data_IF_132060059925
#
_entry.id   IF_132060059925
#
_cell.length_a   1.000
_cell.length_b   1.000
_cell.length_c   1.000
_cell.angle_alpha   90.00
_cell.angle_beta   90.00
_cell.angle_gamma   90.00
#
_symmetry.space_group_name_H-M   'P 1'
#
loop_
_entity.id
_entity.type
_entity.pdbx_description
1 polymer ?
#
# COMPACT_ATOMS: atom_id res chain seq x y z
N UNK A 1 -7.42 -11.97 9.93
CA UNK A 1 -6.28 -11.10 9.52
C UNK A 1 -5.37 -11.99 8.36
N UNK A 2 -4.88 -11.33 7.89
CA UNK A 2 -4.08 -11.82 6.18
C UNK A 2 -2.25 -11.16 6.56
N UNK A 3 -1.83 -12.28 6.13
CA UNK A 3 -0.29 -12.54 6.72
C UNK A 3 0.48 -12.68 5.05
N UNK A 4 1.72 -11.84 5.03
CA UNK A 4 2.39 -12.48 3.55
C UNK A 4 3.81 -11.91 3.81
N UNK A 5 5.10 -12.56 3.04
CA UNK A 5 5.87 -12.34 3.28
C UNK A 5 6.63 -11.51 2.90
N UNK A 6 6.20 -10.42 2.62
CA UNK A 6 7.31 -8.90 2.15
C UNK A 6 6.85 -8.05 3.05
N UNK A 7 7.75 -7.45 3.63
CA UNK A 7 7.91 -5.92 4.46
C UNK A 7 8.01 -4.74 3.56
N UNK A 8 8.33 -3.92 4.45
CA UNK A 8 8.54 -2.07 3.82
C UNK A 8 9.56 -2.53 2.92
N UNK A 9 8.88 -1.92 1.50
CA UNK A 9 10.33 -1.49 1.02
C UNK A 9 11.61 -0.49 1.18
N UNK A 10 10.99 0.17 2.15
CA UNK A 10 11.99 1.42 2.93
C UNK A 10 11.48 0.84 4.24
N UNK A 11 13.08 1.13 5.12
CA UNK A 11 12.87 1.40 6.31
C UNK A 11 12.83 2.83 6.95
N UNK A 12 12.78 3.82 6.22
CA UNK A 12 11.99 5.10 6.48
C UNK A 12 10.78 4.92 6.52
N UNK A 13 9.73 4.37 5.94
CA UNK A 13 8.18 3.96 6.33
C UNK A 13 8.11 3.49 8.11
N UNK A 14 9.19 2.77 9.02
CA UNK A 14 9.03 2.68 10.49
C UNK A 14 8.57 3.81 11.27
N UNK A 15 7.53 3.25 12.14
CA UNK A 15 7.11 4.21 13.06
C UNK A 15 7.16 4.10 14.11
N UNK A 16 7.66 2.79 14.62
CA UNK A 16 8.07 2.56 15.93
C UNK A 16 9.65 2.27 15.69
N UNK A 17 10.55 3.26 16.10
CA UNK A 17 11.49 2.39 15.69
C UNK A 17 12.41 1.89 16.93
N UNK A 18 11.68 1.40 17.88
CA UNK A 18 11.79 0.46 19.01
C UNK A 18 11.77 -0.99 18.74
N UNK A 19 10.59 -1.06 17.82
CA UNK A 19 10.08 -2.18 17.34
C UNK A 19 10.45 -2.89 15.93
N UNK A 20 10.90 -1.67 14.91
CA UNK A 20 11.65 -1.69 14.02
C UNK A 20 10.11 -1.71 12.83
N UNK A 21 9.32 -1.36 13.13
CA UNK A 21 7.98 -1.91 12.83
C UNK A 21 7.32 -0.44 12.23
N UNK A 22 6.76 -0.70 10.95
CA UNK A 22 5.78 0.62 10.63
C UNK A 22 4.14 -0.18 10.89
N UNK A 23 3.54 0.70 11.68
CA UNK A 23 2.18 0.63 12.28
C UNK A 23 1.04 1.24 11.87
N UNK A 24 0.21 0.99 10.84
CA UNK A 24 -0.96 1.82 10.55
C UNK A 24 -2.17 1.35 11.10
N UNK A 25 -2.91 2.45 12.04
CA UNK A 25 -4.10 2.03 12.62
C UNK A 25 -4.97 2.89 11.08
N UNK A 26 -6.43 2.12 11.44
CA UNK A 26 -7.36 2.65 10.84
C UNK A 26 -6.86 3.01 9.27
N UNK A 27 -6.46 2.05 8.26
CA UNK A 27 -5.38 2.18 7.15
C UNK A 27 -6.62 2.15 6.20
N UNK A 28 -6.16 3.05 4.67
CA UNK A 28 -6.51 2.68 3.73
C UNK A 28 -5.22 1.65 2.87
N UNK A 29 -6.03 0.88 1.94
CA UNK A 29 -4.67 -0.27 1.33
C UNK A 29 -5.24 0.00 0.16
N UNK A 30 -4.39 0.62 -1.20
CA UNK A 30 -4.14 0.39 -2.46
C UNK A 30 -3.75 -0.50 -3.06
N UNK A 31 -4.16 -1.19 -3.90
CA UNK A 31 -3.82 -2.69 -4.26
C UNK A 31 -3.65 -2.54 -5.46
N UNK A 32 -2.11 -2.61 -6.36
CA UNK A 32 -1.97 -2.34 -7.70
C UNK A 32 -0.89 -3.53 -8.32
N UNK A 33 -1.40 -4.18 -9.38
CA UNK A 33 -1.15 -5.32 -9.50
C UNK A 33 0.63 -4.72 -10.52
N UNK A 34 0.31 -3.75 -11.29
CA UNK A 34 1.84 -3.29 -11.47
C UNK A 34 2.69 -2.85 -10.75
N UNK A 35 4.58 -2.37 -11.24
CA UNK A 35 5.34 -2.12 -10.41
C UNK A 35 5.04 -0.18 -10.81
N UNK A 36 5.39 0.35 -10.04
CA UNK A 36 4.73 1.68 -9.55
C UNK A 36 6.15 2.55 -9.75
N UNK A 37 6.60 2.91 -10.53
CA UNK A 37 7.44 3.76 -10.56
C UNK A 37 7.72 5.50 -10.43
N UNK A 38 6.67 6.11 -11.29
CA UNK A 38 6.05 7.16 -11.57
C UNK A 38 5.09 7.74 -10.54
N UNK A 39 5.36 9.12 -9.75
CA UNK A 39 4.65 9.21 -8.71
C UNK A 39 3.58 10.08 -9.37
N UNK A 40 3.27 10.64 -10.91
CA UNK A 40 2.62 11.15 -11.27
C UNK A 40 0.71 10.65 -11.21
N UNK A 41 1.03 9.14 -11.32
CA UNK A 41 0.08 8.08 -11.38
C UNK A 41 -0.42 8.04 -9.94
N UNK A 42 0.53 8.36 -8.76
CA UNK A 42 0.46 8.19 -7.82
C UNK A 42 -0.91 9.73 -7.25
N UNK A 43 -0.45 10.89 -7.57
CA UNK A 43 -0.62 12.10 -7.08
C UNK A 43 -2.46 12.23 -7.54
N UNK A 44 -3.00 12.11 -7.73
CA UNK A 44 -4.62 12.27 -7.51
C UNK A 44 -5.03 11.22 -6.43
N UNK A 45 -4.53 9.87 -6.07
CA UNK A 45 -5.17 9.38 -4.88
C UNK A 45 -4.35 9.32 -4.16
N UNK A 46 -3.04 10.28 -3.70
CA UNK A 46 -2.82 10.59 -2.55
C UNK A 46 -2.95 11.76 -2.20
N UNK A 47 -3.23 12.72 -2.82
CA UNK A 47 -4.10 13.80 -2.24
C UNK A 47 -5.83 14.10 -1.91
N UNK A 48 -6.11 12.56 -2.91
CA UNK A 48 -7.79 12.29 -1.85
C UNK A 48 -7.02 11.54 -0.55
N UNK A 49 -6.23 10.92 -0.15
CA UNK A 49 -6.05 10.20 1.09
C UNK A 49 -5.53 11.25 1.77
N UNK A 50 -4.44 12.18 1.40
CA UNK A 50 -3.99 13.42 2.08
C UNK A 50 -5.35 14.10 3.42
N UNK A 51 -6.04 14.24 2.50
CA UNK A 51 -7.33 14.97 2.69
C UNK A 51 -7.98 14.65 4.02
N UNK A 52 -8.51 13.14 4.32
CA UNK A 52 -8.80 12.06 5.17
C UNK A 52 -7.79 12.44 6.08
N UNK A 53 -6.47 12.51 6.28
CA UNK A 53 -4.92 12.57 7.19
C UNK A 53 -5.15 10.99 7.58
N UNK A 54 -6.26 10.26 7.26
CA UNK A 54 -6.29 8.76 7.54
C UNK A 54 -4.24 7.90 7.29
N UNK A 55 -4.00 7.22 7.43
CA UNK A 55 -2.47 6.40 6.92
C UNK A 55 -2.95 5.62 5.38
N UNK A 56 -1.93 5.53 5.11
CA UNK A 56 -2.26 4.59 3.61
C UNK A 56 -0.92 3.30 3.81
N UNK A 57 -1.24 1.88 2.96
CA UNK A 57 -0.52 1.36 2.80
C UNK A 57 -0.64 1.06 0.94
N UNK A 58 0.55 1.09 0.16
CA UNK A 58 0.45 0.79 -1.06
C UNK A 58 1.25 -1.20 -0.94
N UNK A 59 0.17 -1.64 -1.62
CA UNK A 59 1.01 -2.66 -2.17
C UNK A 59 1.01 -3.38 -3.72
N UNK A 60 2.19 -3.10 -4.81
CA UNK A 60 2.06 -3.01 -6.17
C UNK A 60 2.95 -3.86 -6.63
N UNK A 61 3.35 -4.46 -7.25
CA UNK A 61 4.52 -5.53 -8.02
C UNK A 61 5.73 -5.09 -7.09
N UNK A 62 6.00 -3.80 -7.70
CA UNK A 62 7.36 -2.91 -6.98
C UNK A 62 6.68 -2.01 -6.69
N UNK A 63 7.60 -0.96 -5.98
CA UNK A 63 7.29 0.66 -5.67
C UNK A 63 8.54 1.11 -5.97
N UNK A 64 8.95 2.13 -6.36
CA UNK A 64 10.86 1.94 -6.73
C UNK A 64 10.18 3.41 -7.56
N UNK A 65 12.16 3.79 -7.66
CA UNK A 65 12.21 5.24 -8.39
C UNK A 65 11.94 6.60 -7.59
N UNK A 66 11.13 7.09 -8.80
CA UNK A 66 10.78 8.65 -8.03
C UNK A 66 9.79 8.58 -7.25
N UNK A 67 8.88 7.66 -7.49
CA UNK A 67 7.47 7.28 -6.82
C UNK A 67 8.10 7.33 -5.06
N UNK A 68 8.69 5.72 -4.73
CA UNK A 68 9.30 5.78 -3.88
C UNK A 68 9.62 6.80 -2.68
N UNK A 69 10.61 7.65 -3.40
CA UNK A 69 11.16 8.50 -3.25
C UNK A 69 10.18 9.76 -2.56
N UNK A 70 9.82 9.99 -3.34
CA UNK A 70 8.24 11.32 -2.85
C UNK A 70 7.55 10.69 -1.70
N UNK A 71 7.45 8.56 -1.70
CA UNK A 71 6.50 8.63 -0.75
C UNK A 71 7.59 9.00 0.76
N UNK A 72 8.36 8.34 0.44
CA UNK A 72 9.57 8.64 1.60
C UNK A 72 9.65 9.96 2.35
N UNK A 73 9.93 10.71 1.36
CA UNK A 73 10.02 12.34 1.58
C UNK A 73 8.54 12.69 1.98
N UNK A 74 7.23 12.33 2.05
CA UNK A 74 6.17 12.87 2.60
C UNK A 74 5.85 12.34 3.95
N UNK A 75 6.37 10.79 3.69
CA UNK A 75 6.80 10.08 4.75
C UNK A 75 7.04 11.10 6.36
N UNK A 76 8.52 11.34 6.21
CA UNK A 76 9.31 11.82 6.73
C UNK A 76 9.15 13.21 7.06
N UNK A 77 8.42 13.96 5.98
CA UNK A 77 8.05 15.40 6.07
C UNK A 77 6.66 15.22 7.08
N UNK A 78 5.73 13.99 7.89
CA UNK A 78 4.89 13.88 7.90
C UNK A 78 4.01 14.40 7.17
N UNK A 79 3.50 14.64 6.13
CA UNK A 79 2.69 14.92 4.86
C UNK A 79 1.64 13.88 4.86
N UNK A 80 2.25 12.47 4.35
CA UNK A 80 1.41 11.59 4.10
C UNK A 80 2.01 10.50 5.53
N UNK A 81 0.71 9.81 6.14
CA UNK A 81 1.09 9.01 6.94
C UNK A 81 1.50 7.43 6.06
N UNK A 82 2.25 6.95 5.18
CA UNK A 82 2.29 6.14 4.37
C UNK A 82 3.39 5.21 4.36
N UNK A 83 2.97 3.88 4.13
CA UNK A 83 4.27 2.58 3.89
C UNK A 83 4.07 1.71 2.72
N UNK A 84 5.30 1.28 1.91
CA UNK A 84 4.82 0.47 0.29
C UNK A 84 5.33 -0.92 1.02
N UNK A 85 4.91 -2.04 -0.01
CA UNK A 85 5.47 -3.25 0.20
C UNK A 85 4.99 -3.71 -1.23
N UNK A 86 5.82 -4.94 -1.29
CA UNK A 86 5.97 -5.71 -2.64
C UNK A 86 4.62 -6.37 -2.73
N UNK A 87 4.03 -6.62 -3.21
CA UNK A 87 2.69 -8.18 -3.98
C UNK A 87 4.00 -9.12 -3.02
N UNK A 88 3.11 -10.04 -2.48
CA UNK A 88 3.05 -11.45 -2.73
C UNK A 88 2.94 -12.48 -3.38
N UNK A 89 4.07 -13.39 -3.68
CA UNK A 89 3.71 -14.25 -4.99
C UNK A 89 4.18 -13.81 -6.41
N UNK A 90 4.54 -14.50 -7.37
CA UNK A 90 4.98 -13.92 -8.75
C UNK A 90 3.84 -14.66 -9.87
N UNK A 91 4.20 -14.04 -10.83
CA UNK A 91 2.99 -13.89 -12.21
C UNK A 91 1.25 -14.24 -12.10
N UNK A 92 1.03 -15.38 -12.41
CA UNK A 92 -0.77 -15.76 -11.78
C UNK A 92 -0.70 -15.95 -10.63
N UNK A 93 -0.03 -16.49 -9.56
CA UNK A 93 -0.29 -16.34 -8.71
C UNK A 93 0.01 -14.98 -7.28
N UNK A 94 0.61 -13.88 -7.84
CA UNK A 94 0.87 -12.42 -7.45
C UNK A 94 -0.53 -12.21 -7.40
N UNK A 95 -1.45 -12.28 -8.82
CA UNK A 95 -2.50 -11.31 -9.29
C UNK A 95 -3.49 -12.21 -8.30
N UNK A 96 -3.34 -13.49 -8.13
CA UNK A 96 -4.49 -13.95 -7.01
C UNK A 96 -4.28 -13.72 -5.79
N UNK A 97 -3.25 -13.37 -5.75
CA UNK A 97 -2.87 -13.25 -4.19
C UNK A 97 -3.51 -11.74 -3.64
N UNK A 98 -3.54 -10.93 -4.40
CA UNK A 98 -3.78 -9.71 -4.72
C UNK A 98 -5.61 -9.14 -4.46
N UNK A 99 -5.92 -10.88 -5.27
CA UNK A 99 -7.16 -10.66 -5.50
C UNK A 99 -7.86 -11.42 -4.08
N UNK A 100 -6.93 -11.79 -3.06
CA UNK A 100 -7.75 -12.35 -2.14
C UNK A 100 -7.54 -11.14 -0.87
N UNK A 101 -5.92 -10.43 -1.19
CA UNK A 101 -6.33 -9.02 -0.25
C UNK A 101 -7.21 -8.05 -0.64
N UNK A 102 -7.52 -7.48 -1.93
CA UNK A 102 -8.53 -7.28 -2.18
C UNK A 102 -10.38 -7.62 -1.36
N UNK A 103 -10.54 -9.02 -1.47
CA UNK A 103 -11.17 -9.78 -0.77
C UNK A 103 -11.64 -8.91 0.91
N UNK A 104 -10.56 -9.76 1.38
CA UNK A 104 -10.45 -9.56 2.36
C UNK A 104 -10.02 -8.14 3.44
N UNK A 105 -9.61 -7.01 2.47
CA UNK A 105 -9.77 -5.29 2.69
C UNK A 105 -10.91 -4.76 2.29
N UNK A 106 -11.54 -5.64 1.68
CA UNK A 106 -12.94 -4.59 1.06
C UNK A 106 -12.12 -3.77 -0.61
N UNK A 107 -11.20 -4.11 -0.98
CA UNK A 107 -10.66 -3.10 -1.72
C UNK A 107 -10.69 -4.00 -3.37
N UNK A 108 -10.07 -2.75 -3.81
CA UNK A 108 -9.99 -3.55 -5.41
C UNK A 108 -8.73 -3.27 -6.15
N UNK A 109 -8.38 -4.35 -6.93
CA UNK A 109 -7.28 -4.65 -7.44
C UNK A 109 -7.13 -3.86 -8.48
N UNK A 110 -6.19 -2.62 -8.26
CA UNK A 110 -5.97 -1.31 -9.74
C UNK A 110 -5.20 -2.28 -10.49
N UNK A 111 -5.16 -2.97 -12.07
CA UNK A 111 -4.55 -3.85 -12.81
C UNK A 111 -5.82 -2.86 -14.18
N UNK A 112 -4.55 -2.85 -15.00
CA UNK A 112 -4.07 -2.30 -16.30
C UNK A 112 -5.73 -3.15 -17.30
N UNK A 113 -5.26 -4.50 -16.88
CA UNK A 113 -5.91 -5.63 -17.70
C UNK A 113 -7.56 -5.42 -17.45
N UNK A 114 -7.96 -5.19 -16.47
CA UNK A 114 -8.82 -4.74 -15.91
C UNK A 114 -9.92 -3.34 -16.56
N UNK A 115 -8.95 -3.07 -17.15
CA UNK A 115 -9.29 -1.47 -17.33
C UNK A 115 -9.48 -0.10 -16.00
N UNK A 116 -8.69 -0.63 -14.85
CA UNK A 116 -8.65 0.33 -13.87
C UNK A 116 -6.84 0.86 -14.21
N UNK A 117 -6.90 2.50 -13.94
CA UNK A 117 -5.46 2.96 -14.44
C UNK A 117 -5.55 3.72 -12.70
N UNK A 118 -4.37 3.74 -12.40
CA UNK A 118 -3.42 4.21 -11.10
C UNK A 118 -4.18 5.52 -11.19
N UNK A 119 -3.95 6.72 -11.96
CA UNK A 119 -4.18 8.09 -11.94
C UNK A 119 -5.52 8.17 -11.84
N UNK A 120 -6.84 7.26 -11.87
CA UNK A 120 -8.52 7.34 -11.85
C UNK A 120 -8.57 6.46 -10.12
N UNK A 121 -7.80 5.81 -9.55
CA UNK A 121 -7.87 5.56 -8.24
C UNK A 121 -8.80 6.61 -7.16
N UNK A 122 -9.75 5.58 -6.65
CA UNK A 122 -10.92 7.10 -5.82
C UNK A 122 -10.51 5.98 -4.49
N UNK A 123 -11.01 6.49 -3.62
CA UNK A 123 -11.17 6.45 -2.04
C UNK A 123 -12.22 5.12 -2.05
N UNK A 124 -13.37 4.74 -3.14
CA UNK A 124 -13.93 3.89 -3.25
C UNK A 124 -13.30 2.34 -3.62
N UNK A 125 -12.04 2.75 -4.17
CA UNK A 125 -11.34 1.53 -4.83
C UNK A 125 -10.40 0.92 -3.73
N UNK A 126 -9.81 2.01 -2.56
CA UNK A 126 -9.01 1.55 -1.78
C UNK A 126 -9.66 0.43 -0.45
N UNK A 127 -8.86 -0.71 -0.46
CA UNK A 127 -9.01 -0.99 0.78
C UNK A 127 -9.04 -0.83 2.16
N UNK A 128 -9.40 -1.35 2.93
CA UNK A 128 -9.34 -1.40 4.56
C UNK A 128 -8.68 -2.28 5.69
N UNK A 129 -8.54 -1.62 6.86
CA UNK A 129 -8.02 -2.49 7.67
C UNK A 129 -7.77 -1.35 8.80
N UNK A 130 -8.15 -2.22 10.31
CA UNK A 130 -8.18 -1.35 11.39
C UNK A 130 -7.05 -1.54 11.70
N UNK A 131 -5.88 -2.50 11.36
CA UNK A 131 -4.11 -2.19 11.88
C UNK A 131 -3.75 -3.07 10.42
N UNK A 132 -2.70 -2.35 10.20
CA UNK A 132 -1.65 -2.72 9.29
C UNK A 132 0.31 -2.62 10.32
N UNK A 133 0.45 -4.18 10.44
CA UNK A 133 1.73 -4.05 10.84
C UNK A 133 2.67 -4.84 9.96
N UNK A 134 3.86 -3.98 10.03
CA UNK A 134 5.12 -4.02 8.69
C UNK A 134 6.20 -4.20 9.33
N UNK A 135 6.89 -5.43 9.09
CA UNK A 135 8.13 -5.58 9.59
C UNK A 135 8.95 -4.97 8.34
N UNK A 136 10.72 -5.69 8.52
CA UNK A 136 11.49 -5.97 7.25
C UNK A 136 11.24 -7.01 6.44
N UNK A 137 10.14 -8.00 7.07
CA UNK A 137 10.24 -9.36 6.37
C UNK A 137 8.65 -9.83 5.88
N UNK A 138 7.55 -9.32 6.95
CA UNK A 138 6.34 -9.75 6.57
C UNK A 138 4.80 -8.25 7.08
N UNK A 139 4.14 -8.82 6.30
CA UNK A 139 2.76 -7.42 6.22
C UNK A 139 1.99 -8.52 6.91
N UNK A 140 1.49 -7.84 8.09
CA UNK A 140 -0.26 -8.52 8.21
C UNK A 140 -0.66 -7.05 8.30
N UNK A 141 -2.19 -7.79 8.06
CA UNK A 141 -3.24 -7.19 7.91
C UNK A 141 -4.35 -7.70 8.95
N UNK A 142 -4.74 -6.83 9.89
CA UNK A 142 -5.77 -7.40 10.96
C UNK A 142 -7.00 -6.01 10.79
N UNK A 143 -8.29 -6.83 10.82
CA UNK A 143 -9.61 -6.54 10.82
C UNK A 143 -9.86 -5.40 9.02
N UNK A 144 -9.99 -6.06 8.76
CA UNK A 144 -10.14 -5.99 6.93
C UNK A 144 -11.78 -5.74 6.75
N UNK A 145 -12.21 -4.58 6.15
CA UNK A 145 -13.82 -4.04 6.13
C UNK A 145 -14.37 -4.16 4.91
#
# INVERSE_FOLDING_TARGET
GYQFDKGYISPYFVTNPETMEAVLEDAFILIVEKKVSNVRELLPILEQVAQTGKPLLIIAEDVEGEALATLVVNKLRGTLSVAAVKAPGFGDRRKEMLKDIAAVTGGTVISEELGFKLENATLSMLGRAERVRITKDETTIVGGK
#
